data_IF_297577407888
#
_entry.id   IF_297577407888
#
_cell.length_a   1.000
_cell.length_b   1.000
_cell.length_c   1.000
_cell.angle_alpha   90.00
_cell.angle_beta   90.00
_cell.angle_gamma   90.00
#
_symmetry.space_group_name_H-M   'P 1'
#
loop_
_entity.id
_entity.type
_entity.pdbx_description
1 polymer ?
#
# COMPACT_ATOMS: atom_id res chain seq x y z
N UNK A 1 -4.35 15.17 -9.70
CA UNK A 1 -3.66 15.03 -9.30
C UNK A 1 -2.91 15.69 -7.86
N UNK A 2 -3.03 14.12 -6.48
CA UNK A 2 -2.42 14.69 -5.44
C UNK A 2 -1.28 15.26 -5.46
N UNK A 3 -1.28 16.29 -4.44
CA UNK A 3 0.09 16.76 -3.90
C UNK A 3 1.51 15.78 -3.84
N UNK A 4 2.37 16.16 -3.93
CA UNK A 4 3.29 15.16 -3.71
C UNK A 4 4.00 14.94 -2.37
N UNK A 5 3.75 15.80 -1.09
CA UNK A 5 3.71 15.82 -0.11
C UNK A 5 2.54 14.38 0.56
N UNK A 6 1.21 14.27 -0.47
CA UNK A 6 0.03 13.84 -0.09
C UNK A 6 0.16 12.13 -0.30
N UNK A 7 1.09 12.23 -1.10
CA UNK A 7 1.47 10.42 -2.13
C UNK A 7 2.55 10.48 -1.44
N UNK A 8 3.23 11.09 -0.80
CA UNK A 8 4.46 10.57 0.12
C UNK A 8 4.08 10.19 1.27
N UNK A 9 2.79 10.67 2.12
CA UNK A 9 2.24 10.54 3.38
C UNK A 9 1.37 9.11 2.69
N UNK A 10 0.52 8.61 1.97
CA UNK A 10 -0.19 7.68 1.70
C UNK A 10 0.67 6.72 1.45
N UNK A 11 1.95 6.59 0.51
CA UNK A 11 2.98 5.93 0.43
C UNK A 11 3.53 5.13 2.34
N UNK A 12 3.97 6.01 2.75
CA UNK A 12 4.04 5.91 4.23
C UNK A 12 3.22 5.19 4.84
N UNK A 13 2.36 5.23 4.80
CA UNK A 13 1.18 4.76 5.56
C UNK A 13 0.49 3.44 4.97
N UNK A 14 0.87 3.11 3.59
CA UNK A 14 0.53 1.65 2.99
C UNK A 14 1.52 0.70 3.94
N UNK A 15 2.56 1.35 3.56
CA UNK A 15 4.16 0.57 4.13
C UNK A 15 3.72 0.38 5.95
N UNK A 16 3.90 1.76 6.43
CA UNK A 16 3.42 1.22 8.14
C UNK A 16 2.28 -0.09 8.02
N UNK A 17 1.18 0.31 7.52
CA UNK A 17 0.14 -0.29 7.89
C UNK A 17 0.50 -1.91 7.13
N UNK A 18 1.22 -2.19 6.17
CA UNK A 18 1.29 -3.69 6.01
C UNK A 18 2.93 -4.13 6.62
N UNK A 19 3.77 -3.14 7.40
CA UNK A 19 4.66 -3.91 8.56
C UNK A 19 4.18 -3.99 9.80
N UNK A 20 2.93 -3.30 10.15
CA UNK A 20 2.15 -3.57 11.68
C UNK A 20 0.94 -4.72 10.67
N UNK A 21 0.52 -4.72 10.40
CA UNK A 21 -1.19 -5.89 10.00
C UNK A 21 -0.25 -7.40 9.34
N UNK A 22 0.82 -7.29 8.53
CA UNK A 22 1.10 -8.75 7.76
C UNK A 22 0.26 -8.17 6.31
N UNK A 23 -0.77 -7.39 5.90
CA UNK A 23 -0.85 -7.14 4.91
C UNK A 23 -0.88 -5.75 4.34
N UNK A 24 -1.56 -5.42 3.08
CA UNK A 24 -1.94 -4.15 2.71
C UNK A 24 -3.08 -3.32 3.23
N UNK A 25 -3.08 -2.26 3.67
CA UNK A 25 -4.41 -1.65 4.11
C UNK A 25 -4.99 -0.74 2.81
N UNK A 26 -6.87 -1.84 3.17
CA UNK A 26 -7.28 -0.76 2.14
C UNK A 26 -7.55 1.05 2.03
N UNK A 27 -7.82 1.46 0.87
CA UNK A 27 -7.82 3.14 1.30
C UNK A 27 -9.21 3.52 1.89
N UNK A 28 -10.18 3.03 2.61
CA UNK A 28 -11.06 3.04 3.69
C UNK A 28 -10.22 3.38 5.17
N UNK A 29 -9.17 2.47 5.14
CA UNK A 29 -8.41 2.49 6.63
C UNK A 29 -7.46 3.73 6.22
N UNK A 30 -7.09 3.76 4.80
CA UNK A 30 -5.76 4.50 5.11
C UNK A 30 -7.10 6.16 4.77
N UNK A 31 -8.09 6.20 4.55
CA UNK A 31 -8.71 7.95 4.93
C UNK A 31 -8.94 7.76 6.03
N UNK A 32 -9.35 7.22 7.15
CA UNK A 32 -9.26 7.15 8.55
C UNK A 32 -7.93 7.51 8.96
N UNK A 33 -7.05 6.92 8.74
CA UNK A 33 -5.21 6.86 9.28
C UNK A 33 -5.07 8.14 9.11
N UNK A 34 -5.07 9.18 7.55
CA UNK A 34 -4.55 10.50 6.87
C UNK A 34 -6.04 11.64 7.14
N UNK A 35 -6.94 11.26 7.95
CA UNK A 35 -7.70 11.85 7.74
C UNK A 35 -8.55 12.67 7.08
N UNK A 36 -8.82 11.75 5.52
CA UNK A 36 -9.28 12.20 4.34
C UNK A 36 -10.71 11.63 4.08
N UNK A 37 -11.46 11.83 3.31
CA UNK A 37 -12.43 11.40 2.83
C UNK A 37 -11.86 9.80 1.98
N UNK A 38 -13.04 9.14 1.94
CA UNK A 38 -12.85 7.66 1.22
C UNK A 38 -12.50 7.92 -0.28
N UNK A 39 -13.23 8.98 -1.04
CA UNK A 39 -13.23 9.60 -2.16
C UNK A 39 -11.78 10.09 -2.71
N UNK A 40 -10.75 10.66 -1.29
CA UNK A 40 -9.97 11.79 -1.32
C UNK A 40 -8.54 10.84 -1.54
N UNK A 41 -8.89 9.72 -0.77
CA UNK A 41 -8.07 8.68 -0.62
C UNK A 41 -7.85 7.43 -1.22
N UNK A 42 -8.88 7.05 -2.01
CA UNK A 42 -8.94 6.17 -3.38
C UNK A 42 -8.18 6.78 -4.71
N UNK A 43 -8.64 7.86 -4.61
CA UNK A 43 -7.73 8.69 -6.15
C UNK A 43 -6.62 9.05 -5.54
N UNK A 44 -5.74 9.48 -4.31
CA UNK A 44 -4.47 9.28 -3.96
C UNK A 44 -3.95 7.98 -4.31
N UNK A 45 -4.53 6.82 -3.27
CA UNK A 45 -3.86 5.38 -3.68
C UNK A 45 -4.13 4.55 -5.32
N UNK A 46 -5.22 5.51 -6.04
CA UNK A 46 -4.61 5.17 -7.14
C UNK A 46 -3.33 5.60 -8.26
N UNK A 47 -3.43 7.32 -7.56
CA UNK A 47 -2.13 7.47 -8.22
C UNK A 47 -0.68 7.27 -7.64
N UNK A 48 -0.49 6.68 -6.52
CA UNK A 48 0.36 5.41 -6.30
C UNK A 48 0.87 4.75 -7.23
N UNK A 49 -0.73 3.81 -7.67
CA UNK A 49 -0.42 2.70 -8.51
C UNK A 49 -0.16 2.86 -10.13
N UNK A 50 -0.35 4.16 -10.72
CA UNK A 50 -0.38 4.65 -11.88
C UNK A 50 0.81 4.20 -12.57
N UNK A 51 1.76 3.81 -12.23
CA UNK A 51 3.35 3.41 -12.65
C UNK A 51 4.49 4.36 -12.27
N UNK A 52 4.32 5.54 -11.48
CA UNK A 52 5.28 6.68 -11.12
C UNK A 52 6.22 5.73 -10.07
N UNK A 53 5.52 4.84 -9.51
CA UNK A 53 6.24 4.36 -8.23
C UNK A 53 6.35 2.87 -8.67
N UNK A 54 7.77 2.78 -9.38
CA UNK A 54 8.36 1.60 -9.27
C UNK A 54 7.83 0.39 -8.63
N UNK A 55 7.19 -0.54 -8.75
CA UNK A 55 6.98 -1.45 -8.17
C UNK A 55 5.76 -1.63 -7.19
N UNK A 56 4.79 -0.72 -7.35
CA UNK A 56 3.72 -0.24 -6.75
C UNK A 56 2.51 -0.78 -7.29
N UNK A 57 2.05 -1.51 -7.19
CA UNK A 57 0.96 -1.80 -8.11
C UNK A 57 -0.54 -2.80 -7.79
N UNK A 58 -2.02 -2.06 -8.06
CA UNK A 58 -3.09 -2.43 -7.63
C UNK A 58 -3.85 -3.55 -8.12
N UNK A 59 -4.34 -4.50 -7.77
CA UNK A 59 -4.90 -5.93 -8.51
C UNK A 59 -5.77 -5.19 -9.38
N UNK A 60 -5.50 -5.67 -10.58
CA UNK A 60 -6.45 -4.76 -11.88
C UNK A 60 -7.54 -4.74 -11.62
N UNK A 61 -8.70 -3.90 -12.37
CA UNK A 61 -10.29 -3.75 -11.99
C UNK A 61 -10.93 -3.72 -10.29
N UNK A 62 -9.64 -3.36 -9.60
CA UNK A 62 -9.83 -3.30 -7.84
C UNK A 62 -9.34 -2.17 -7.27
N UNK A 63 -9.69 -1.72 -6.22
CA UNK A 63 -8.64 -0.71 -5.09
C UNK A 63 -7.99 -1.18 -4.09
N UNK A 64 -7.86 -2.75 -4.50
CA UNK A 64 -6.98 -3.28 -3.85
C UNK A 64 -5.22 -3.41 -4.19
N UNK A 65 -4.66 -3.17 -2.69
CA UNK A 65 -2.91 -3.28 -3.57
C UNK A 65 -2.46 -5.05 -3.34
N UNK A 66 -1.82 -5.06 -4.86
CA UNK A 66 -1.10 -6.05 -4.98
C UNK A 66 0.01 -6.70 -4.23
N UNK A 67 0.86 -5.75 -5.20
CA UNK A 67 2.79 -5.78 -4.76
C UNK A 67 2.99 -4.15 -4.25
N UNK A 68 2.85 -3.96 -3.38
CA UNK A 68 3.57 -2.81 -3.28
C UNK A 68 5.12 -2.93 -3.15
N UNK A 69 6.23 -3.23 -3.72
CA UNK A 69 7.67 -2.55 -3.29
C UNK A 69 8.10 -2.65 -2.06
N UNK A 70 9.13 -3.06 -1.03
CA UNK A 70 9.22 -4.58 -1.68
C UNK A 70 8.20 -6.11 -1.10
N UNK A 71 7.31 -5.26 -0.44
CA UNK A 71 5.98 -6.19 -0.35
C UNK A 71 5.50 -6.59 -1.31
N UNK A 72 4.47 -8.05 -0.84
CA UNK A 72 3.60 -8.78 -1.79
C UNK A 72 2.45 -8.91 -0.98
N UNK A 73 1.17 -8.48 -1.49
CA UNK A 73 -0.07 -9.48 -0.51
C UNK A 73 -0.55 -10.43 -1.78
N UNK A 74 0.33 -11.00 -2.35
CA UNK A 74 -0.16 -12.52 -2.45
C UNK A 74 1.26 -13.38 -2.15
N UNK A 75 1.31 -14.41 -1.62
CA UNK A 75 2.19 -15.34 -1.63
C UNK A 75 3.07 -15.67 -2.45
N UNK A 76 4.03 -15.33 -2.63
CA UNK A 76 5.27 -16.15 -2.82
C UNK A 76 6.08 -17.10 -2.61
N UNK A 77 7.30 -16.91 -3.10
CA UNK A 77 8.52 -17.83 -2.39
C UNK A 77 9.20 -16.85 -1.63
N UNK A 78 9.07 -15.91 -1.64
CA UNK A 78 9.97 -14.69 -0.90
C UNK A 78 9.23 -14.33 0.65
N UNK A 79 9.62 -14.98 1.91
CA UNK A 79 9.39 -14.48 2.75
C UNK A 79 10.36 -13.54 3.54
N UNK A 80 9.28 -13.03 4.44
CA UNK A 80 9.98 -11.33 4.57
C UNK A 80 9.43 -11.66 6.10
N UNK A 81 10.79 -11.60 7.08
CA UNK A 81 10.60 -11.71 8.32
C UNK A 81 10.63 -10.06 9.11
N UNK A 82 9.83 -9.92 9.88
CA UNK A 82 9.93 -8.37 10.23
C UNK A 82 10.49 -8.37 12.31
N UNK A 83 11.13 -8.14 12.71
CA UNK A 83 11.47 -7.98 14.32
C UNK A 83 11.26 -9.47 14.67
N UNK A 84 11.87 -10.88 14.02
CA UNK A 84 11.60 -12.17 14.03
C UNK A 84 10.35 -12.64 13.75
N UNK A 85 9.03 -11.89 13.77
CA UNK A 85 8.24 -12.98 12.84
C UNK A 85 8.00 -12.66 11.58
N UNK A 86 7.37 -13.84 11.26
CA UNK A 86 7.21 -13.56 9.58
C UNK A 86 5.62 -13.86 9.31
N UNK A 87 5.71 -12.54 8.69
CA UNK A 87 4.32 -12.56 8.36
C UNK A 87 4.37 -12.29 6.68
N UNK A 88 5.31 -11.64 5.79
CA UNK A 88 5.13 -10.82 4.98
C UNK A 88 5.59 -11.91 3.69
N UNK A 89 5.46 -11.17 2.32
CA UNK A 89 6.01 -11.84 1.08
C UNK A 89 6.91 -11.00 0.30
N UNK A 90 7.59 -11.01 -0.17
CA UNK A 90 8.30 -10.46 -1.27
C UNK A 90 7.55 -10.04 -3.00
N UNK A 91 8.00 -9.12 -3.36
CA UNK A 91 8.15 -9.36 -4.84
C UNK A 91 8.39 -9.67 -5.27
#
# INVERSE_FOLDING_TARGET
MAEPQLLARMYHAVMSGIVRAGRAPHYTELATELGLSPDQAREALHQLGDGRVPGFWLNPGTDLIASPAPFSNIPTQYLISIEGEQKWYGQ
#
